data_IF_787702398672
#
_entry.id   IF_787702398672
#
_cell.length_a   1.000
_cell.length_b   1.000
_cell.length_c   1.000
_cell.angle_alpha   90.00
_cell.angle_beta   90.00
_cell.angle_gamma   90.00
#
_symmetry.space_group_name_H-M   'P 1'
#
loop_
_entity.id
_entity.type
_entity.pdbx_description
1 polymer ?
#
# COMPACT_ATOMS: atom_id res chain seq x y z
N UNK A 1 15.76 -0.49 8.57
CA UNK A 1 15.34 0.53 7.57
C UNK A 1 15.28 -0.40 6.28
N UNK A 2 14.18 -0.81 5.70
CA UNK A 2 14.07 -1.32 4.63
C UNK A 2 12.93 -0.93 3.96
N UNK A 3 12.72 -1.17 2.49
CA UNK A 3 11.64 -1.08 1.33
C UNK A 3 11.26 0.47 1.53
N UNK A 4 11.83 1.10 0.68
CA UNK A 4 11.75 2.34 0.39
C UNK A 4 10.74 2.57 -0.44
N UNK A 5 9.20 2.90 0.00
CA UNK A 5 8.56 3.33 -1.39
C UNK A 5 7.51 4.36 -1.39
N UNK A 6 7.23 5.36 -2.46
CA UNK A 6 6.29 6.54 -2.40
C UNK A 6 4.86 5.63 -2.36
N UNK A 7 4.07 6.59 -1.56
CA UNK A 7 2.59 6.04 -1.84
C UNK A 7 2.26 7.61 -2.60
N UNK A 8 1.11 6.89 -3.44
CA UNK A 8 0.30 7.91 -4.04
C UNK A 8 0.27 9.55 -3.64
N UNK A 9 -0.02 9.67 -2.54
CA UNK A 9 -0.04 10.96 -2.29
C UNK A 9 1.09 11.60 -1.73
N UNK A 10 2.43 11.63 -2.28
CA UNK A 10 3.77 11.97 -1.63
C UNK A 10 4.39 11.64 -0.96
N UNK A 11 3.68 10.76 0.23
CA UNK A 11 4.49 10.69 1.69
C UNK A 11 5.66 9.31 0.93
N UNK A 12 6.76 9.00 1.65
CA UNK A 12 7.28 7.84 1.46
C UNK A 12 7.06 7.05 2.84
N UNK A 13 6.87 5.91 2.36
CA UNK A 13 7.02 4.30 3.07
C UNK A 13 8.35 4.14 3.29
N UNK A 14 8.54 2.91 4.81
CA UNK A 14 9.83 2.44 4.75
C UNK A 14 9.29 1.46 6.50
N UNK A 15 10.53 0.19 6.01
CA UNK A 15 9.98 -0.72 7.13
C UNK A 15 11.26 -0.77 8.28
N UNK A 16 10.62 -0.99 9.36
CA UNK A 16 11.88 -1.82 10.29
C UNK A 16 11.22 -3.04 10.71
N UNK A 17 12.14 -3.91 10.81
CA UNK A 17 12.32 -5.66 11.12
C UNK A 17 11.92 -5.82 12.78
N UNK A 18 12.09 -7.24 12.76
CA UNK A 18 11.74 -7.45 14.73
C UNK A 18 12.82 -7.46 15.57
N UNK A 19 14.00 -6.32 15.47
CA UNK A 19 14.58 -6.32 16.60
C UNK A 19 15.53 -4.38 17.17
N UNK A 20 13.97 -3.99 16.15
CA UNK A 20 14.29 -2.50 16.03
C UNK A 20 13.41 -1.66 17.61
N UNK A 21 13.92 -0.83 17.96
CA UNK A 21 13.28 0.32 18.96
C UNK A 21 13.25 1.54 18.62
N UNK A 22 12.23 2.15 18.05
CA UNK A 22 12.31 3.35 17.52
C UNK A 22 11.40 4.70 18.50
N UNK A 23 12.35 5.53 18.94
CA UNK A 23 11.60 6.37 19.83
C UNK A 23 11.89 8.10 18.87
N UNK A 24 10.61 8.61 18.51
CA UNK A 24 11.24 9.86 17.43
C UNK A 24 10.31 10.57 18.38
N UNK A 25 10.89 11.81 18.33
CA UNK A 25 10.32 12.80 18.83
C UNK A 25 9.91 13.43 17.16
N UNK A 26 9.07 14.27 16.64
CA UNK A 26 8.54 15.06 15.93
C UNK A 26 7.93 16.25 16.54
N UNK A 27 7.98 17.47 15.22
CA UNK A 27 6.85 18.85 15.66
C UNK A 27 5.41 18.12 15.74
N UNK A 28 4.72 17.07 15.51
CA UNK A 28 3.65 16.17 15.80
C UNK A 28 3.76 15.30 17.09
N UNK A 29 4.19 15.65 17.61
CA UNK A 29 4.59 14.54 19.13
C UNK A 29 5.31 13.26 18.91
N UNK A 30 5.36 12.69 20.10
CA UNK A 30 6.55 11.28 20.03
C UNK A 30 6.13 10.54 19.49
N UNK A 31 6.36 9.82 18.58
CA UNK A 31 6.42 8.17 17.95
C UNK A 31 6.70 7.13 18.69
N UNK A 32 6.69 6.35 19.01
CA UNK A 32 7.31 4.80 19.78
C UNK A 32 6.99 3.59 18.80
N UNK A 33 7.29 2.94 18.57
CA UNK A 33 7.55 1.66 18.21
C UNK A 33 8.61 0.50 18.54
N UNK A 34 8.39 -1.04 18.83
CA UNK A 34 8.92 -1.78 19.56
C UNK A 34 8.87 -3.08 18.27
N UNK A 35 9.70 -3.57 18.12
CA UNK A 35 10.24 -5.35 16.97
C UNK A 35 9.18 -5.04 15.97
N UNK A 36 9.56 -4.27 14.74
CA UNK A 36 9.05 -4.20 13.71
C UNK A 36 7.74 -2.75 13.73
N UNK A 37 8.17 -1.99 12.27
CA UNK A 37 6.67 -1.49 12.54
C UNK A 37 6.91 -0.57 10.81
N UNK A 38 5.87 -0.26 9.91
CA UNK A 38 5.63 0.55 8.95
C UNK A 38 5.75 2.11 9.11
N UNK A 39 6.56 2.67 8.77
CA UNK A 39 6.61 4.37 8.84
C UNK A 39 6.18 4.86 7.67
N UNK A 40 4.84 6.19 7.57
CA UNK A 40 4.96 6.66 6.48
C UNK A 40 5.59 8.09 6.92
N UNK A 41 6.11 8.60 6.07
CA UNK A 41 7.11 10.20 6.08
C UNK A 41 6.29 11.26 4.88
N UNK A 42 5.66 12.23 5.36
CA UNK A 42 4.92 12.97 4.31
C UNK A 42 5.98 14.32 4.64
N UNK A 43 6.63 14.57 3.29
CA UNK A 43 7.74 15.95 3.28
C UNK A 43 6.88 17.00 3.72
N UNK A 44 5.58 17.33 2.99
CA UNK A 44 5.31 18.45 3.01
C UNK A 44 5.04 18.94 4.27
N UNK A 45 4.97 18.09 5.46
CA UNK A 45 4.27 18.84 6.80
C UNK A 45 5.66 17.95 7.32
N UNK A 46 6.25 17.11 6.84
CA UNK A 46 7.31 16.65 8.36
C UNK A 46 6.46 15.80 9.22
N UNK A 47 5.74 15.32 8.92
CA UNK A 47 4.77 14.32 9.32
C UNK A 47 5.45 13.02 9.78
N UNK A 48 5.81 12.53 10.41
CA UNK A 48 5.93 10.82 10.42
C UNK A 48 4.83 10.10 11.20
N UNK A 49 4.46 9.46 10.78
CA UNK A 49 3.67 8.01 11.26
C UNK A 49 3.51 6.93 11.65
N UNK A 50 3.31 5.98 12.27
CA UNK A 50 3.03 4.73 11.98
C UNK A 50 2.18 3.89 11.57
N UNK A 51 1.84 3.54 10.52
CA UNK A 51 0.85 3.37 9.54
C UNK A 51 0.59 2.02 9.38
N UNK A 52 1.35 1.43 10.62
CA UNK A 52 1.35 -0.55 10.35
C UNK A 52 2.45 -0.76 12.02
N UNK A 53 1.92 -1.15 12.81
CA UNK A 53 2.04 -1.81 14.03
C UNK A 53 2.43 -3.60 14.72
N UNK A 54 2.35 -4.03 13.42
CA UNK A 54 1.94 -5.87 13.49
C UNK A 54 3.19 -6.44 14.19
N UNK A 55 3.03 -8.03 14.66
CA UNK A 55 3.79 -8.91 14.93
C UNK A 55 4.95 -9.11 13.72
N UNK A 56 5.56 -8.32 12.80
CA UNK A 56 6.44 -8.84 11.50
C UNK A 56 7.56 -9.16 11.78
N UNK A 57 8.21 -9.93 10.82
CA UNK A 57 10.04 -10.35 11.06
C UNK A 57 10.92 -9.53 10.62
N UNK A 58 10.53 -9.16 9.39
CA UNK A 58 11.61 -8.56 8.18
C UNK A 58 10.78 -7.82 6.91
N UNK A 59 9.63 -6.72 6.90
CA UNK A 59 9.45 -6.37 5.90
C UNK A 59 10.41 -5.82 5.32
N UNK A 60 10.31 -6.15 3.88
CA UNK A 60 11.07 -6.50 2.95
C UNK A 60 10.49 -6.49 1.64
N UNK A 61 9.60 -5.47 0.94
CA UNK A 61 9.30 -5.07 0.09
C UNK A 61 7.58 -4.41 0.66
N UNK A 62 7.74 -3.80 -0.68
CA UNK A 62 6.19 -2.26 -0.15
C UNK A 62 5.99 -1.99 -2.00
N UNK A 63 4.54 -2.13 -2.70
CA UNK A 63 4.36 -2.14 -3.80
C UNK A 63 3.13 -1.50 -3.96
N UNK A 64 2.69 -0.41 -4.53
CA UNK A 64 1.45 -0.15 -4.45
C UNK A 64 0.55 -0.13 -5.50
N UNK A 65 -0.44 -0.51 -6.01
CA UNK A 65 -1.40 -1.05 -7.25
C UNK A 65 -2.08 0.55 -7.71
N UNK A 66 -3.02 0.68 -8.75
CA UNK A 66 -3.48 1.44 -9.22
C UNK A 66 -4.30 2.19 -8.98
N UNK A 67 -4.88 1.94 -7.95
CA UNK A 67 -6.01 2.54 -6.87
C UNK A 67 -4.98 2.77 -5.48
N UNK A 68 -4.30 2.57 -5.31
CA UNK A 68 -2.97 3.45 -3.99
C UNK A 68 -3.22 2.02 -2.82
N UNK A 69 -3.80 0.65 -3.11
CA UNK A 69 -4.23 -0.47 -2.35
C UNK A 69 -2.56 -1.00 -2.29
N UNK A 70 -2.36 -1.30 -1.32
CA UNK A 70 -0.58 -1.60 -1.38
C UNK A 70 -0.45 -2.93 -0.96
N UNK A 71 0.43 -3.61 -0.49
CA UNK A 71 1.22 -5.18 -0.92
C UNK A 71 2.30 -5.03 0.25
N UNK A 72 2.33 -5.84 1.40
CA UNK A 72 3.62 -5.97 1.68
C UNK A 72 4.21 -6.92 1.73
N UNK A 73 5.80 -7.43 1.59
CA UNK A 73 6.40 -8.99 1.62
C UNK A 73 7.08 -9.04 2.89
N UNK A 74 7.05 -10.13 3.82
CA UNK A 74 7.93 -10.10 5.17
C UNK A 74 8.64 -11.33 5.09
N UNK A 75 9.87 -11.02 4.97
CA UNK A 75 10.86 -11.89 4.25
C UNK A 75 10.94 -13.01 5.17
N UNK A 76 11.38 -13.15 6.54
CA UNK A 76 11.31 -14.34 7.08
C UNK A 76 10.68 -15.45 6.98
N UNK A 77 9.19 -15.06 7.11
CA UNK A 77 8.70 -16.59 7.28
C UNK A 77 8.25 -16.80 5.53
N UNK A 78 8.87 -15.68 4.70
CA UNK A 78 8.24 -15.46 3.30
C UNK A 78 7.16 -15.03 2.94
N UNK A 79 6.08 -14.44 3.69
CA UNK A 79 4.61 -14.24 3.99
C UNK A 79 4.18 -12.95 3.25
N UNK A 80 3.44 -13.15 2.69
CA UNK A 80 3.21 -11.73 1.77
C UNK A 80 1.61 -11.47 1.82
N UNK A 81 1.20 -10.35 2.36
CA UNK A 81 -0.10 -9.56 3.05
C UNK A 81 -0.53 -8.36 1.90
N UNK A 82 -2.06 -7.99 1.98
CA UNK A 82 -2.68 -6.76 2.10
C UNK A 82 -1.94 -5.67 3.14
N UNK A 83 -1.75 -4.74 2.43
CA UNK A 83 -1.18 -3.23 3.72
C UNK A 83 -2.34 -3.28 4.20
N UNK A 84 -3.40 -3.07 4.13
CA UNK A 84 -4.40 -2.74 5.42
C UNK A 84 -4.85 -3.59 6.25
N UNK A 85 -4.93 -4.28 5.78
CA UNK A 85 -5.17 -5.48 6.95
C UNK A 85 -4.28 -5.35 8.17
N UNK A 86 -3.10 -4.63 7.67
CA UNK A 86 -2.02 -4.31 8.39
C UNK A 86 -2.22 -2.80 9.55
N UNK A 87 -2.28 -2.62 8.44
CA UNK A 87 -2.51 -0.29 9.11
C UNK A 87 -3.67 -0.26 10.49
N UNK A 88 -3.97 -1.30 11.13
CA UNK A 88 -4.83 -1.04 12.23
C UNK A 88 -4.35 0.38 12.88
N UNK A 89 -5.15 1.18 13.67
CA UNK A 89 -4.66 1.70 15.03
C UNK A 89 -4.38 0.79 16.24
N UNK A 90 -3.08 1.62 17.09
CA UNK A 90 -2.58 0.73 17.98
C UNK A 90 -2.08 1.40 19.68
N UNK A 91 -1.90 0.64 20.68
CA UNK A 91 -1.78 1.53 21.84
C UNK A 91 -0.65 0.99 22.00
N UNK A 92 1.09 1.81 22.28
CA UNK A 92 2.45 1.39 22.55
C UNK A 92 2.14 0.75 23.78
N UNK A 93 2.89 -0.03 24.06
CA UNK A 93 3.70 -0.68 23.40
C UNK A 93 2.84 -2.23 23.11
N UNK A 94 1.78 -2.08 22.91
CA UNK A 94 0.76 -3.23 22.04
C UNK A 94 0.71 -4.02 20.56
N UNK A 95 0.47 -4.78 20.47
CA UNK A 95 0.09 -5.09 18.68
C UNK A 95 -0.96 -5.48 18.95
N UNK A 96 -1.76 -4.89 17.27
CA UNK A 96 -2.84 -5.31 16.71
C UNK A 96 -2.60 -6.92 16.54
N UNK A 97 -3.49 -7.98 16.38
CA UNK A 97 -3.59 -9.35 16.12
C UNK A 97 -3.39 -9.05 14.34
N UNK A 98 -2.12 -10.03 14.15
CA UNK A 98 -1.44 -10.57 12.58
C UNK A 98 -2.60 -11.09 12.01
N UNK A 99 -3.37 -10.57 10.83
CA UNK A 99 -4.48 -11.02 9.84
C UNK A 99 -3.59 -12.04 8.77
N UNK A 100 -4.54 -12.77 8.34
CA UNK A 100 -3.63 -14.09 7.51
C UNK A 100 -3.28 -13.16 6.23
N UNK A 101 -2.35 -14.05 5.62
CA UNK A 101 -1.14 -13.62 4.49
C UNK A 101 -1.99 -13.87 3.19
N UNK A 102 -2.06 -13.58 2.26
CA UNK A 102 -2.56 -14.02 0.82
C UNK A 102 -1.65 -15.37 0.03
N UNK A 103 -0.50 -14.85 0.30
CA UNK A 103 0.68 -15.34 -0.53
C UNK A 103 2.11 -16.01 0.12
N UNK A 104 2.34 -17.29 0.41
CA UNK A 104 3.52 -17.90 0.82
C UNK A 104 4.41 -18.59 -0.18
N UNK A 105 5.21 -18.23 -0.70
CA UNK A 105 5.85 -19.49 -1.90
C UNK A 105 7.03 -19.75 -1.37
N UNK A 106 7.90 -19.97 0.25
CA UNK A 106 8.80 -19.93 0.57
C UNK A 106 9.50 -18.46 1.39
N UNK A 107 10.67 -18.70 1.69
CA UNK A 107 11.59 -17.80 1.86
C UNK A 107 13.08 -17.84 1.75
N UNK A 108 13.73 -16.46 2.27
CA UNK A 108 13.27 -15.47 2.58
C UNK A 108 12.52 -14.56 1.38
N UNK A 109 11.33 -13.69 1.42
CA UNK A 109 11.04 -13.35 0.33
C UNK A 109 12.02 -11.88 0.15
N UNK A 110 12.26 -10.95 -0.70
CA UNK A 110 13.48 -9.98 -0.81
C UNK A 110 13.07 -9.08 -1.98
N UNK A 111 12.20 -7.79 -1.87
CA UNK A 111 11.47 -6.92 -3.08
C UNK A 111 10.08 -7.90 -3.54
N UNK A 112 9.43 -7.01 -3.52
CA UNK A 112 8.22 -7.44 -4.72
C UNK A 112 7.62 -6.16 -5.75
N UNK A 113 7.27 -6.72 -6.54
CA UNK A 113 6.73 -5.75 -7.45
C UNK A 113 5.42 -5.96 -8.16
N UNK A 114 4.74 -5.70 -9.05
CA UNK A 114 3.96 -5.47 -9.83
C UNK A 114 3.73 -5.09 -11.26
N UNK A 115 3.63 -5.99 -12.02
CA UNK A 115 3.82 -6.00 -13.39
C UNK A 115 2.64 -4.86 -14.29
N UNK A 116 3.22 -3.50 -14.46
CA UNK A 116 2.31 -2.25 -14.57
C UNK A 116 3.15 -1.56 -16.18
N UNK A 117 2.98 -2.29 -17.00
CA UNK A 117 3.91 -1.71 -18.59
C UNK A 117 3.20 -2.59 -19.72
N UNK A 118 3.17 -1.41 -20.50
CA UNK A 118 2.83 -2.22 -21.65
C UNK A 118 3.81 -3.28 -22.64
N UNK A 119 5.47 -3.24 -22.07
CA UNK A 119 6.87 -3.71 -22.50
C UNK A 119 6.48 -5.33 -22.23
N UNK A 120 5.13 -5.32 -20.95
CA UNK A 120 4.84 -6.65 -21.12
C UNK A 120 3.55 -7.22 -21.27
N UNK A 121 3.51 -8.36 -21.89
CA UNK A 121 2.01 -8.70 -22.32
C UNK A 121 1.01 -8.50 -21.41
N UNK A 122 -0.44 -8.20 -21.65
CA UNK A 122 -1.85 -7.84 -21.27
C UNK A 122 -2.08 -9.13 -20.58
N UNK A 123 -1.75 -10.25 -20.77
CA UNK A 123 -2.25 -11.68 -19.83
C UNK A 123 -1.47 -10.75 -18.51
N UNK A 124 -0.22 -10.61 -18.30
CA UNK A 124 0.27 -10.72 -17.36
C UNK A 124 0.77 -9.23 -16.54
N UNK A 125 -0.40 -8.22 -16.58
CA UNK A 125 -0.55 -7.14 -15.48
C UNK A 125 -0.84 -7.50 -14.80
N UNK A 126 -0.46 -6.55 -13.52
CA UNK A 126 -0.95 -6.79 -12.11
C UNK A 126 -0.66 -8.28 -11.89
N UNK A 127 0.40 -8.89 -12.40
CA UNK A 127 0.86 -10.06 -11.24
C UNK A 127 1.62 -9.70 -10.34
N UNK A 128 1.67 -10.23 -9.14
CA UNK A 128 2.39 -10.30 -8.46
C UNK A 128 3.88 -10.75 -8.21
N UNK A 129 4.94 -10.00 -8.00
CA UNK A 129 6.38 -10.58 -8.18
C UNK A 129 6.81 -10.27 -6.89
N UNK A 130 7.56 -11.54 -6.24
CA UNK A 130 8.34 -11.65 -5.58
C UNK A 130 9.54 -12.37 -5.55
N UNK A 131 11.09 -12.02 -5.23
CA UNK A 131 12.03 -12.41 -4.97
C UNK A 131 12.76 -13.48 -3.94
N UNK A 132 12.98 -14.19 -4.48
CA UNK A 132 13.43 -15.42 -3.37
C UNK A 132 15.21 -15.57 -3.23
N UNK A 133 15.69 -15.93 -2.20
CA UNK A 133 17.52 -16.16 -2.11
C UNK A 133 17.62 -17.54 -1.53
N UNK A 134 16.64 -17.92 -0.78
CA UNK A 134 17.00 -19.35 0.16
C UNK A 134 15.91 -20.81 -0.50
N UNK A 135 16.89 -21.85 -1.04
CA UNK A 135 15.82 -22.78 -1.66
C UNK A 135 15.24 -22.49 -3.01
N UNK A 136 15.23 -21.61 -3.36
CA UNK A 136 15.04 -21.03 -4.49
C UNK A 136 15.82 -19.86 -5.01
N UNK A 137 16.06 -19.94 -6.08
CA UNK A 137 16.92 -18.16 -6.00
C UNK A 137 16.80 -18.02 -7.53
N UNK A 138 15.95 -17.03 -7.51
CA UNK A 138 14.95 -16.35 -8.46
C UNK A 138 13.97 -14.84 -8.04
N UNK A 139 13.32 -14.87 -9.16
CA UNK A 139 11.78 -14.15 -9.22
C UNK A 139 10.68 -14.97 -9.50
N UNK A 140 9.70 -15.07 -8.49
CA UNK A 140 8.21 -15.37 -8.69
C UNK A 140 7.19 -14.88 -8.79
N UNK A 141 6.44 -14.92 -9.85
CA UNK A 141 5.17 -14.58 -10.15
C UNK A 141 4.30 -14.96 -9.67
N UNK A 142 3.07 -14.26 -9.53
CA UNK A 142 1.44 -15.30 -9.69
C UNK A 142 0.54 -14.27 -9.95
N UNK A 143 -0.63 -14.49 -10.38
CA UNK A 143 -1.72 -13.58 -10.92
C UNK A 143 -2.81 -13.41 -9.32
N UNK A 144 -3.20 -12.63 -9.01
CA UNK A 144 -3.77 -12.12 -8.16
C UNK A 144 -5.50 -12.38 -8.67
N UNK A 145 -6.74 -13.09 -7.24
CA UNK A 145 -7.77 -12.73 -7.71
C UNK A 145 -8.28 -12.67 -6.82
N UNK A 146 -9.09 -11.36 -7.05
CA UNK A 146 -10.09 -11.09 -6.13
C UNK A 146 -10.88 -11.74 -5.12
N UNK A 147 -10.59 -11.70 -3.89
CA UNK A 147 -11.66 -12.76 -3.16
C UNK A 147 -11.92 -12.22 -1.72
N UNK A 148 -13.31 -11.64 -1.55
CA UNK A 148 -14.02 -10.66 0.29
C UNK A 148 -12.75 -9.41 0.24
N UNK A 149 -11.92 -9.52 1.00
CA UNK A 149 -11.12 -8.03 1.15
C UNK A 149 -9.65 -8.68 1.06
N UNK A 150 -9.48 -10.03 0.93
CA UNK A 150 -7.81 -10.25 0.09
C UNK A 150 -7.83 -10.56 -1.32
N UNK A 151 -7.06 -11.12 -1.69
CA UNK A 151 -6.82 -12.01 -3.02
C UNK A 151 -6.41 -13.59 -2.58
N UNK A 152 -7.01 -14.35 -3.38
CA UNK A 152 -6.31 -15.66 -4.01
C UNK A 152 -5.01 -15.57 -5.02
N UNK A 153 -4.31 -16.86 -5.19
CA UNK A 153 -3.20 -16.63 -5.80
C UNK A 153 -3.38 -17.55 -6.70
N UNK A 154 -2.90 -17.58 -7.87
CA UNK A 154 -2.40 -18.39 -9.13
C UNK A 154 -1.59 -18.88 -10.04
N UNK A 155 -0.27 -19.63 -9.23
CA UNK A 155 1.04 -19.16 -10.02
C UNK A 155 1.34 -19.12 -11.39
N UNK A 156 2.13 -18.79 -11.77
CA UNK A 156 2.56 -18.63 -13.52
C UNK A 156 3.19 -19.82 -13.73
N UNK A 157 2.57 -20.33 -14.97
CA UNK A 157 3.37 -21.75 -15.46
C UNK A 157 5.02 -21.54 -15.59
N UNK A 158 5.44 -21.06 -15.56
CA UNK A 158 7.47 -20.26 -15.41
C UNK A 158 7.81 -19.71 -14.46
N UNK A 159 8.69 -19.52 -13.98
CA UNK A 159 8.86 -18.14 -12.87
C UNK A 159 9.61 -17.33 -13.64
N UNK A 160 9.47 -16.03 -13.27
CA UNK A 160 10.23 -14.73 -13.94
C UNK A 160 11.57 -15.22 -14.57
N UNK A 161 12.09 -15.44 -12.76
CA UNK A 161 14.08 -15.36 -13.28
C UNK A 161 14.22 -17.01 -12.39
N UNK A 162 15.23 -17.54 -12.72
CA UNK A 162 15.29 -18.63 -12.10
C UNK A 162 16.86 -18.80 -12.04
N UNK A 163 17.58 -19.20 -11.42
CA UNK A 163 19.01 -19.44 -11.58
C UNK A 163 19.71 -20.82 -10.52
N UNK A 164 20.46 -21.88 -11.10
CA UNK A 164 21.17 -22.90 -10.54
C UNK A 164 22.06 -22.67 -9.61
N UNK A 165 22.64 -21.40 -9.92
CA UNK A 165 24.14 -20.60 -9.28
C UNK A 165 23.38 -20.24 -7.52
N UNK A 166 24.08 -21.06 -6.59
CA UNK A 166 23.38 -20.24 -5.22
C UNK A 166 23.56 -19.26 -4.83
N UNK A 167 24.95 -18.88 -5.66
CA UNK A 167 25.29 -17.45 -5.12
C UNK A 167 24.22 -16.34 -5.68
N UNK A 168 23.33 -16.80 -6.80
CA UNK A 168 22.38 -15.70 -6.96
C UNK A 168 21.43 -15.47 -5.68
N UNK A 169 21.29 -14.24 -5.54
CA UNK A 169 20.31 -13.84 -4.38
C UNK A 169 19.81 -12.53 -4.51
N UNK A 170 18.72 -12.54 -5.39
CA UNK A 170 17.89 -11.34 -6.19
C UNK A 170 17.20 -10.79 -4.86
N UNK A 171 17.74 -9.36 -4.53
CA UNK A 171 17.05 -9.06 -3.09
C UNK A 171 16.32 -7.63 -3.28
N UNK A 172 16.16 -6.47 -4.80
CA UNK A 172 15.30 -5.60 -4.90
C UNK A 172 14.66 -6.07 -6.41
N UNK A 173 13.79 -5.47 -6.83
CA UNK A 173 13.12 -5.21 -8.17
C UNK A 173 12.36 -3.95 -8.67
N UNK A 174 12.10 -3.30 -9.56
CA UNK A 174 11.31 -2.05 -10.44
C UNK A 174 11.17 -2.33 -11.60
N UNK A 175 10.33 -1.87 -11.80
CA UNK A 175 9.51 -1.35 -13.45
C UNK A 175 10.73 -0.17 -13.61
N UNK A 176 11.27 -0.14 -14.71
CA UNK A 176 11.96 1.02 -15.08
C UNK A 176 11.27 1.81 -16.01
N UNK A 177 11.66 3.25 -16.83
CA UNK A 177 11.42 3.91 -17.18
C UNK A 177 11.17 3.71 -18.61
N UNK A 178 11.63 2.66 -19.13
CA UNK A 178 11.96 1.73 -20.64
C UNK A 178 10.93 0.96 -20.43
N UNK A 179 10.37 0.29 -19.40
CA UNK A 179 8.83 -0.49 -19.35
C UNK A 179 9.39 -1.87 -18.89
N UNK A 180 10.73 -2.09 -19.06
CA UNK A 180 11.59 -3.21 -18.54
C UNK A 180 11.65 -3.75 -16.81
N UNK A 181 11.75 -4.78 -16.70
CA UNK A 181 11.76 -5.20 -15.31
C UNK A 181 13.67 -5.21 -14.91
N UNK A 182 13.63 -4.28 -13.99
CA UNK A 182 15.12 -4.65 -13.28
C UNK A 182 15.11 -5.69 -12.21
N UNK A 183 16.14 -6.18 -12.13
CA UNK A 183 16.34 -7.01 -10.68
C UNK A 183 18.18 -6.82 -10.24
N UNK A 184 17.88 -6.32 -8.86
CA UNK A 184 19.26 -6.22 -8.19
C UNK A 184 19.62 -7.49 -7.44
N UNK A 185 20.71 -7.91 -7.72
CA UNK A 185 21.34 -9.36 -7.49
C UNK A 185 22.56 -8.98 -6.42
N UNK A 186 22.26 -9.57 -5.06
CA UNK A 186 23.45 -9.01 -4.06
C UNK A 186 24.34 -10.43 -4.10
N UNK A 187 24.47 -11.21 -5.11
CA UNK A 187 25.40 -12.20 -5.69
C UNK A 187 26.30 -12.77 -4.31
N UNK A 188 25.96 -13.46 -3.21
CA UNK A 188 26.42 -13.51 -2.22
C UNK A 188 26.32 -15.11 -2.09
N UNK A 189 27.65 -15.82 -1.58
CA UNK A 189 27.95 -16.87 -1.01
C UNK A 189 26.91 -17.16 0.62
N UNK A 190 27.29 -16.03 1.18
CA UNK A 190 26.92 -16.08 2.61
C UNK A 190 25.91 -14.88 3.08
N UNK A 191 24.78 -15.43 3.43
CA UNK A 191 23.48 -14.68 3.60
C UNK A 191 23.30 -14.52 5.24
N UNK A 192 23.31 -15.58 5.99
CA UNK A 192 23.42 -15.55 7.21
C UNK A 192 24.18 -14.52 8.58
N UNK A 193 23.98 -13.95 9.34
CA UNK A 193 24.70 -13.28 10.02
C UNK A 193 25.19 -13.89 11.74
N UNK A 194 24.07 -14.94 11.60
CA UNK A 194 24.50 -15.58 12.78
C UNK A 194 25.59 -16.73 13.10
N UNK A 195 25.59 -17.83 11.54
CA UNK A 195 26.33 -18.70 11.22
C UNK A 195 27.59 -18.09 11.49
N UNK A 196 28.00 -16.64 10.11
CA UNK A 196 29.28 -16.62 10.07
C UNK A 196 29.26 -14.82 10.38
N UNK A 197 30.90 -14.67 10.75
CA UNK A 197 30.50 -13.03 11.37
C UNK A 197 29.96 -12.02 9.82
N UNK A 198 30.12 -10.84 10.31
CA UNK A 198 29.67 -9.40 9.26
C UNK A 198 30.63 -9.20 8.57
N UNK A 199 31.48 -9.93 8.94
CA UNK A 199 33.38 -9.19 8.42
C UNK A 199 33.95 -10.44 7.66
N UNK A 200 33.10 -11.42 7.56
CA UNK A 200 33.63 -12.58 6.68
C UNK A 200 34.60 -12.29 5.61
N UNK A 201 35.77 -13.28 4.65
CA UNK A 201 35.83 -12.77 3.83
C UNK A 201 35.35 -12.99 2.60
N UNK A 202 34.76 -13.77 2.86
CA UNK A 202 34.42 -14.74 1.73
C UNK A 202 32.28 -14.38 1.15
N UNK A 203 32.29 -12.96 1.98
CA UNK A 203 31.44 -12.20 1.54
C UNK A 203 31.68 -11.58 0.19
N UNK A 204 30.89 -11.16 -0.68
CA UNK A 204 31.07 -10.65 -1.88
C UNK A 204 30.43 -9.33 -1.74
N UNK A 205 31.49 -8.18 -2.09
CA UNK A 205 31.25 -6.63 -2.04
C UNK A 205 31.18 -6.50 -3.23
N UNK A 206 31.50 -6.93 -4.53
CA UNK A 206 32.10 -6.65 -5.89
C UNK A 206 31.57 -7.04 -6.88
N UNK A 207 31.00 -8.26 -6.90
CA UNK A 207 30.30 -8.57 -7.71
C UNK A 207 28.96 -8.59 -7.63
N UNK A 208 28.46 -7.91 -7.45
CA UNK A 208 26.61 -7.54 -7.00
C UNK A 208 26.44 -7.50 -8.95
N UNK A 209 25.20 -7.66 -9.32
CA UNK A 209 24.69 -7.53 -10.24
C UNK A 209 23.35 -7.27 -10.77
N UNK A 210 23.00 -6.60 -12.15
CA UNK A 210 21.66 -5.54 -12.16
C UNK A 210 21.31 -6.45 -13.34
N UNK A 211 20.06 -7.19 -13.66
CA UNK A 211 19.30 -8.16 -14.52
C UNK A 211 17.95 -6.94 -14.82
N UNK A 212 18.54 -6.99 -16.04
CA UNK A 212 17.19 -6.23 -17.09
C UNK A 212 15.92 -7.21 -17.81
N UNK A 213 15.35 -7.38 -17.10
CA UNK A 213 14.19 -8.55 -18.05
C UNK A 213 13.00 -7.60 -19.02
N UNK A 214 13.54 -8.13 -20.15
CA UNK A 214 12.31 -7.74 -21.15
C UNK A 214 11.57 -8.60 -21.95
N UNK A 215 10.63 -8.28 -22.44
CA UNK A 215 10.00 -9.43 -23.52
C UNK A 215 11.22 -9.36 -24.85
N UNK A 216 11.32 -9.89 -24.95
CA UNK A 216 12.32 -10.35 -26.68
C UNK A 216 11.97 -9.51 -27.70
N UNK A 217 10.47 -9.47 -28.17
CA UNK A 217 9.60 -9.04 -29.42
C UNK A 217 9.53 -7.92 -29.20
N UNK A 218 8.72 -7.38 -28.11
CA UNK A 218 8.27 -6.05 -27.96
C UNK A 218 9.11 -5.14 -27.72
N UNK A 219 8.70 -3.83 -28.27
CA UNK A 219 9.42 -2.65 -28.06
C UNK A 219 9.26 -1.98 -26.76
N UNK A 220 10.43 -1.52 -26.60
CA UNK A 220 10.40 -0.92 -25.12
C UNK A 220 9.50 0.56 -25.04
N UNK A 221 9.41 0.80 -24.42
CA UNK A 221 8.56 1.55 -23.80
C UNK A 221 9.35 3.40 -23.87
N UNK A 222 8.81 4.36 -24.67
CA UNK A 222 9.57 5.05 -24.38
C UNK A 222 9.19 5.90 -23.27
N UNK A 223 10.33 6.59 -22.33
CA UNK A 223 9.74 7.61 -21.65
C UNK A 223 9.53 8.44 -22.07
N UNK A 224 7.72 9.28 -21.46
CA UNK A 224 7.77 10.73 -21.69
C UNK A 224 8.72 12.04 -20.83
N UNK A 225 8.55 13.07 -21.60
CA UNK A 225 9.75 13.55 -21.09
C UNK A 225 8.66 14.59 -19.89
N UNK A 226 9.17 14.38 -18.71
CA UNK A 226 8.83 14.83 -17.22
C UNK A 226 9.30 16.31 -16.96
N UNK A 227 10.61 16.62 -17.30
CA UNK A 227 11.03 17.77 -17.05
C UNK A 227 10.74 19.13 -17.85
N UNK A 228 10.50 19.85 -17.73
CA UNK A 228 10.55 20.79 -18.58
C UNK A 228 8.76 20.96 -19.61
N UNK A 229 8.04 19.34 -18.91
CA UNK A 229 6.99 19.28 -19.56
C UNK A 229 5.81 20.92 -18.47
N UNK A 230 4.65 20.97 -19.45
CA UNK A 230 3.69 22.37 -18.45
C UNK A 230 2.36 21.05 -18.17
N UNK A 231 2.20 22.04 -16.81
CA UNK A 231 1.54 21.34 -15.73
C UNK A 231 -0.11 20.77 -16.60
N UNK A 232 -0.21 20.72 -17.81
CA UNK A 232 -1.51 20.30 -18.42
C UNK A 232 -0.67 19.07 -19.25
N UNK A 233 0.47 19.45 -19.66
CA UNK A 233 1.29 17.64 -20.35
C UNK A 233 1.37 16.68 -19.20
N UNK A 234 1.71 17.05 -18.21
CA UNK A 234 1.62 16.36 -16.82
C UNK A 234 0.80 16.05 -16.38
N UNK A 235 -0.61 16.40 -16.27
CA UNK A 235 -1.83 15.71 -16.01
C UNK A 235 -2.40 14.75 -17.22
N UNK A 236 -1.62 14.59 -18.27
CA UNK A 236 -2.02 14.44 -19.32
C UNK A 236 -1.35 12.92 -19.31
N UNK A 237 -0.14 12.82 -18.66
CA UNK A 237 0.47 11.77 -18.21
C UNK A 237 -0.16 11.09 -17.29
N UNK A 238 -0.42 11.56 -16.41
CA UNK A 238 -1.25 10.55 -15.43
C UNK A 238 -2.14 9.18 -16.03
N UNK A 239 -2.83 9.62 -17.24
CA UNK A 239 -3.21 8.40 -18.38
C UNK A 239 -2.61 7.39 -18.65
N UNK A 240 -0.90 7.66 -18.64
CA UNK A 240 -0.28 6.68 -19.02
C UNK A 240 -0.83 5.00 -17.90
N UNK A 241 -0.33 3.97 -18.77
CA UNK A 241 -0.75 2.40 -18.39
C UNK A 241 0.76 2.59 -17.22
N UNK A 242 1.81 2.92 -17.42
CA UNK A 242 3.39 2.59 -16.71
C UNK A 242 3.18 3.44 -15.72
N UNK A 243 3.24 2.17 -14.34
CA UNK A 243 2.50 2.75 -12.79
C UNK A 243 4.24 4.03 -12.38
N UNK A 244 4.80 3.20 -12.81
CA UNK A 244 6.56 4.23 -12.52
C UNK A 244 6.63 5.56 -12.91
N UNK A 245 5.79 5.82 -14.51
CA UNK A 245 5.95 6.72 -14.87
C UNK A 245 4.87 7.85 -13.97
N UNK A 246 3.70 7.63 -14.02
CA UNK A 246 2.49 8.16 -13.14
C UNK A 246 2.97 8.52 -11.66
N UNK A 247 4.14 7.81 -10.63
CA UNK A 247 4.57 8.16 -9.53
C UNK A 247 5.53 9.21 -9.83
N UNK A 248 6.38 9.27 -10.70
CA UNK A 248 6.96 10.06 -11.10
C UNK A 248 6.71 11.55 -11.29
N UNK A 249 5.53 11.55 -12.31
CA UNK A 249 4.29 12.69 -12.46
C UNK A 249 4.07 13.00 -11.42
N UNK A 250 3.09 12.45 -10.30
CA UNK A 250 2.47 12.68 -9.25
C UNK A 250 3.40 13.91 -8.68
N UNK A 251 4.97 12.81 -8.36
CA UNK A 251 6.15 13.74 -7.27
C UNK A 251 6.24 15.13 -8.32
N UNK A 252 6.46 15.04 -9.53
CA UNK A 252 6.28 16.25 -9.97
C UNK A 252 5.33 17.35 -9.71
N UNK A 253 4.18 17.13 -10.16
CA UNK A 253 3.07 17.73 -9.59
C UNK A 253 2.75 18.18 -8.52
N UNK A 254 3.24 17.77 -7.49
CA UNK A 254 3.39 17.61 -6.12
C UNK A 254 3.99 19.15 -5.94
N UNK A 255 4.97 19.45 -6.36
CA UNK A 255 5.60 20.46 -6.61
C UNK A 255 5.65 21.57 -7.25
N UNK A 256 4.48 21.69 -7.86
CA UNK A 256 3.88 22.67 -8.81
C UNK A 256 2.99 23.54 -7.72
N UNK A 257 3.55 24.93 -7.99
CA UNK A 257 2.87 26.09 -7.40
C UNK A 257 1.40 25.57 -7.21
N UNK A 258 0.55 25.47 -6.06
CA UNK A 258 -0.99 25.35 -6.34
C UNK A 258 -2.18 26.49 -7.14
N UNK A 259 -1.19 27.47 -7.31
CA UNK A 259 -2.01 28.60 -7.70
C UNK A 259 -2.08 28.44 -9.73
N UNK A 260 -1.04 27.31 -9.80
CA UNK A 260 -0.72 27.00 -11.44
C UNK A 260 -1.42 25.64 -11.45
N UNK A 261 -1.37 25.05 -10.41
CA UNK A 261 -1.75 23.35 -10.47
C UNK A 261 -3.47 23.47 -10.44
N UNK A 262 -4.10 24.10 -9.95
CA UNK A 262 -5.49 23.59 -9.13
C UNK A 262 -6.47 24.19 -10.02
N UNK A 263 -6.28 25.57 -11.42
CA UNK A 263 -7.17 25.78 -12.29
C UNK A 263 -7.00 24.84 -13.51
N UNK A 264 -5.52 24.49 -13.71
CA UNK A 264 -5.05 23.36 -14.70
C UNK A 264 -6.13 21.85 -14.12
N UNK A 265 -6.07 21.49 -12.76
CA UNK A 265 -6.55 20.30 -12.16
C UNK A 265 -8.12 20.68 -13.19
N UNK A 266 -9.08 21.87 -12.72
CA UNK A 266 -10.52 22.02 -13.08
C UNK A 266 -10.62 21.55 -14.62
N UNK A 267 -9.62 22.56 -15.25
CA UNK A 267 -10.05 22.29 -16.98
C UNK A 267 -9.31 20.94 -17.29
N UNK A 268 -9.13 20.51 -16.83
CA UNK A 268 -8.66 18.53 -16.77
C UNK A 268 -9.02 17.93 -16.67
N UNK A 269 -9.74 18.30 -15.62
CA UNK A 269 -11.17 17.18 -14.94
C UNK A 269 -12.72 17.33 -15.54
N UNK A 270 -12.62 18.47 -16.08
CA UNK A 270 -13.88 19.40 -17.08
C UNK A 270 -13.68 18.23 -18.61
N UNK A 271 -12.63 17.96 -18.68
CA UNK A 271 -11.90 17.02 -20.10
C UNK A 271 -12.08 15.61 -20.16
N UNK A 272 -12.35 15.58 -18.99
CA UNK A 272 -12.56 13.57 -19.14
C UNK A 272 -13.88 13.05 -19.10
N UNK A 273 -14.24 12.47 -20.31
CA UNK A 273 -15.62 12.09 -20.23
C UNK A 273 -15.92 10.98 -19.46
N UNK A 274 -17.03 11.62 -18.98
CA UNK A 274 -17.91 10.21 -18.66
C UNK A 274 -17.94 8.69 -18.76
N UNK A 275 -17.66 8.83 -20.20
CA UNK A 275 -17.73 7.11 -20.83
C UNK A 275 -16.02 6.95 -20.96
N UNK A 276 -15.10 7.80 -20.27
CA UNK A 276 -13.56 7.25 -20.43
C UNK A 276 -13.19 6.06 -19.50
N UNK A 277 -13.03 5.17 -20.21
CA UNK A 277 -12.70 3.97 -19.18
C UNK A 277 -11.96 4.13 -18.09
N UNK A 278 -10.59 4.87 -18.34
CA UNK A 278 -10.07 5.30 -17.30
C UNK A 278 -10.87 6.75 -15.52
N UNK A 279 -11.36 6.79 -16.01
CA UNK A 279 -12.51 8.21 -15.54
C UNK A 279 -12.13 8.11 -13.86
N UNK A 280 -12.63 6.71 -13.05
CA UNK A 280 -12.44 6.54 -11.84
C UNK A 280 -11.18 6.78 -11.22
N UNK A 281 -9.95 5.95 -11.94
CA UNK A 281 -8.87 5.75 -11.57
C UNK A 281 -8.05 7.83 -12.14
N UNK A 282 -8.57 8.38 -12.97
CA UNK A 282 -8.18 9.42 -12.87
C UNK A 282 -8.65 10.76 -12.17
N UNK A 283 -9.84 10.31 -11.48
CA UNK A 283 -10.69 11.20 -10.85
C UNK A 283 -10.15 10.78 -9.43
N UNK A 284 -9.42 9.74 -9.05
CA UNK A 284 -8.10 9.28 -7.59
C UNK A 284 -7.07 10.27 -7.75
N UNK A 285 -6.61 9.73 -9.02
CA UNK A 285 -5.36 10.79 -9.31
C UNK A 285 -5.32 12.34 -8.94
N UNK A 286 -6.62 12.85 -9.74
CA UNK A 286 -6.98 14.10 -8.68
C UNK A 286 -6.86 14.28 -7.56
N UNK A 287 -7.95 13.45 -6.73
CA UNK A 287 -7.70 13.25 -5.25
C UNK A 287 -6.47 13.44 -3.95
N UNK A 288 -5.83 12.48 -5.20
CA UNK A 288 -4.24 12.09 -4.51
C UNK A 288 -3.39 13.89 -4.62
N UNK A 289 -3.74 14.32 -5.72
CA UNK A 289 -2.92 16.06 -6.01
C UNK A 289 -3.73 16.52 -4.62
N UNK A 290 -5.07 16.70 -4.63
CA UNK A 290 -5.29 17.39 -3.42
C UNK A 290 -5.02 16.74 -2.23
N UNK A 291 -4.87 15.22 -1.39
CA UNK A 291 -4.10 15.10 -0.53
C UNK A 291 -3.21 15.60 -0.43
N UNK A 292 -1.83 15.82 -1.37
CA UNK A 292 -0.63 16.09 -1.59
C UNK A 292 -0.43 17.42 -1.37
N UNK A 293 -1.21 18.18 -1.71
CA UNK A 293 -1.56 19.70 -0.92
C UNK A 293 -2.01 20.30 0.16
N UNK A 294 -2.55 19.37 0.84
CA UNK A 294 -3.36 19.77 1.75
C UNK A 294 -4.59 20.38 2.08
N UNK A 295 -5.54 20.17 0.88
CA UNK A 295 -6.53 20.80 0.50
C UNK A 295 -7.77 19.28 0.37
N UNK A 296 -8.25 20.00 1.19
CA UNK A 296 -9.58 19.12 0.97
C UNK A 296 -11.13 19.05 0.40
N UNK A 297 -11.30 17.96 -0.35
CA UNK A 297 -12.38 18.06 -1.71
C UNK A 297 -13.28 16.90 -1.12
N UNK A 298 -14.40 17.29 -0.57
CA UNK A 298 -15.05 16.00 -0.11
C UNK A 298 -16.06 16.20 -1.16
N UNK A 299 -16.39 16.89 -2.13
CA UNK A 299 -17.58 16.57 -3.10
C UNK A 299 -16.90 15.74 -4.03
N UNK A 300 -15.75 15.93 -4.00
CA UNK A 300 -14.93 14.58 -5.19
C UNK A 300 -14.38 13.41 -4.46
N UNK A 301 -14.24 13.80 -3.07
CA UNK A 301 -14.81 12.38 -2.45
C UNK A 301 -16.09 11.55 -2.99
N UNK A 302 -17.39 12.57 -2.47
CA UNK A 302 -18.64 11.87 -2.75
C UNK A 302 -18.66 11.35 -4.13
N UNK A 303 -18.35 12.57 -5.18
CA UNK A 303 -18.00 11.55 -6.36
C UNK A 303 -17.66 10.16 -6.97
N UNK A 304 -15.99 10.23 -6.15
CA UNK A 304 -15.73 8.99 -6.75
C UNK A 304 -16.02 7.63 -5.65
N UNK A 305 -17.05 8.21 -4.57
CA UNK A 305 -17.63 7.16 -3.74
C UNK A 305 -18.78 6.66 -4.81
N UNK A 306 -19.62 7.42 -5.92
CA UNK A 306 -20.96 6.97 -6.91
C UNK A 306 -20.08 6.24 -8.13
N UNK A 307 -18.95 5.95 -8.31
CA UNK A 307 -18.53 5.17 -8.91
C UNK A 307 -18.47 3.66 -9.07
N UNK A 308 -18.67 2.93 -10.62
CA UNK A 308 -18.72 1.69 -10.27
C UNK A 308 -17.35 0.52 -9.70
N UNK A 309 -16.07 1.29 -10.20
CA UNK A 309 -14.55 0.90 -9.60
C UNK A 309 -14.89 0.78 -8.24
N UNK A 310 -14.92 -0.38 -7.55
CA UNK A 310 -14.57 -0.36 -6.15
C UNK A 310 -13.18 -0.24 -5.79
N UNK A 311 -12.09 -0.25 -6.00
CA UNK A 311 -10.57 0.20 -5.93
C UNK A 311 -10.42 1.56 -5.69
N UNK A 312 -11.67 2.01 -6.71
CA UNK A 312 -11.31 3.73 -6.64
C UNK A 312 -12.33 4.37 -5.46
N UNK A 313 -13.56 4.34 -5.26
CA UNK A 313 -13.99 4.65 -4.01
C UNK A 313 -13.16 4.15 -2.28
N UNK A 314 -12.71 2.51 -2.51
CA UNK A 314 -11.38 2.68 -1.27
C UNK A 314 -10.21 3.14 -0.97
N UNK A 315 -9.77 3.95 -2.54
CA UNK A 315 -8.94 4.94 -2.76
C UNK A 315 -9.37 6.19 -2.03
N UNK A 316 -10.91 6.64 -2.08
CA UNK A 316 -11.34 7.93 -1.81
C UNK A 316 -11.51 7.74 -0.55
N UNK A 317 -12.07 6.33 0.08
CA UNK A 317 -11.88 6.61 1.80
C UNK A 317 -10.92 6.48 2.08
N UNK A 318 -9.53 5.49 1.88
CA UNK A 318 -8.36 5.98 2.13
C UNK A 318 -7.81 7.61 2.30
N UNK A 319 -8.17 8.24 1.41
CA UNK A 319 -7.83 9.74 1.33
C UNK A 319 -8.51 10.44 2.79
N UNK A 320 -9.93 9.95 3.07
CA UNK A 320 -10.24 10.95 4.02
C UNK A 320 -9.81 10.26 5.60
N UNK A 321 -9.49 8.22 5.30
CA UNK A 321 -8.79 8.51 6.59
C UNK A 321 -7.05 9.38 6.85
N UNK A 322 -6.52 10.10 5.75
CA UNK A 322 -5.66 10.52 5.94
C UNK A 322 -6.04 11.71 6.43
N UNK A 323 -6.70 12.34 5.63
CA UNK A 323 -7.44 13.58 6.68
C UNK A 323 -7.71 14.06 7.70
N UNK A 324 -8.16 12.99 7.96
CA UNK A 324 -8.86 12.61 9.60
C UNK A 324 -7.29 12.29 10.23
N UNK A 325 -6.16 11.70 9.88
CA UNK A 325 -5.09 11.36 10.90
C UNK A 325 -4.66 12.61 10.36
N UNK A 326 -4.43 13.54 9.92
CA UNK A 326 -4.04 14.96 9.88
C UNK A 326 -4.76 15.90 10.59
N UNK A 327 -5.69 15.45 10.85
CA UNK A 327 -6.70 16.85 11.50
C UNK A 327 -6.94 17.90 10.70
N UNK A 328 -7.27 18.16 9.33
CA UNK A 328 -7.13 18.83 8.80
C UNK A 328 -8.44 18.97 7.89
N UNK A 329 -9.45 18.14 8.23
CA UNK A 329 -11.15 18.01 7.98
C UNK A 329 -12.28 17.58 9.01
N UNK A 330 -13.26 18.16 9.09
CA UNK A 330 -14.57 18.56 10.25
C UNK A 330 -14.64 16.76 10.21
N UNK A 331 -14.82 16.27 11.47
CA UNK A 331 -15.23 14.77 11.31
C UNK A 331 -16.52 14.93 11.59
N UNK A 332 -17.38 15.46 11.33
CA UNK A 332 -18.97 15.80 11.41
C UNK A 332 -19.04 15.23 9.53
N UNK A 333 -18.38 16.60 9.13
CA UNK A 333 -18.55 16.91 7.42
C UNK A 333 -18.48 15.01 6.75
N UNK A 334 -16.99 14.35 7.90
CA UNK A 334 -16.86 13.02 7.17
C UNK A 334 -17.67 12.14 6.64
N UNK A 335 -19.04 11.85 8.19
CA UNK A 335 -19.69 11.15 8.22
C UNK A 335 -20.83 10.47 7.29
N UNK A 336 -21.11 11.26 6.47
CA UNK A 336 -22.58 10.66 5.59
C UNK A 336 -21.17 9.84 4.20
N UNK A 337 -20.06 10.43 4.33
CA UNK A 337 -18.84 9.50 3.11
C UNK A 337 -18.73 8.54 3.70
N UNK A 338 -18.35 7.68 5.21
CA UNK A 338 -17.74 6.76 5.80
C UNK A 338 -18.88 5.51 5.96
N UNK A 339 -20.48 6.59 6.30
CA UNK A 339 -21.62 5.39 6.29
C UNK A 339 -21.85 5.40 4.95
N UNK A 340 -21.83 5.70 3.89
CA UNK A 340 -21.87 4.85 2.37
C UNK A 340 -20.49 4.24 1.98
N UNK A 341 -19.54 3.91 2.18
CA UNK A 341 -18.26 3.36 2.45
C UNK A 341 -18.39 1.94 3.49
N UNK A 342 -19.16 2.22 4.65
CA UNK A 342 -19.65 1.24 5.68
C UNK A 342 -20.66 0.03 4.79
N UNK A 343 -21.44 0.51 4.50
CA UNK A 343 -22.59 -0.01 3.26
C UNK A 343 -22.66 -0.57 1.56
N UNK A 344 -20.88 -0.21 1.64
CA UNK A 344 -20.66 -0.63 -0.07
C UNK A 344 -20.58 -2.04 0.21
N UNK A 345 -21.00 -2.83 -1.22
CA UNK A 345 -20.97 -4.16 -1.35
C UNK A 345 -19.88 -4.74 -1.20
N UNK A 346 -18.45 -3.60 -1.63
CA UNK A 346 -17.34 -4.12 -1.74
C UNK A 346 -16.45 -4.58 -0.43
N UNK A 347 -15.84 -5.77 -0.16
CA UNK A 347 -14.90 -6.12 1.48
C UNK A 347 -14.11 -4.57 1.56
N UNK A 348 -13.45 -4.68 0.26
CA UNK A 348 -12.40 -3.88 0.47
C UNK A 348 -12.47 -2.19 0.78
N UNK A 349 -14.06 -1.52 -0.12
CA UNK A 349 -14.07 -0.22 0.42
C UNK A 349 -14.31 -0.04 1.95
N UNK A 350 -15.18 -1.53 2.88
CA UNK A 350 -15.84 -1.66 3.96
C UNK A 350 -14.39 -2.15 5.03
N UNK A 351 -13.19 -2.25 4.25
CA UNK A 351 -11.96 -2.42 5.09
C UNK A 351 -11.60 -1.14 5.09
N UNK A 352 -11.45 -0.49 4.14
CA UNK A 352 -11.06 0.88 4.47
C UNK A 352 -11.63 1.91 4.99
N UNK A 353 -12.76 1.78 5.31
CA UNK A 353 -13.91 2.53 6.06
C UNK A 353 -13.18 2.33 7.85
N UNK A 354 -13.88 0.88 7.81
CA UNK A 354 -13.04 0.43 9.17
C UNK A 354 -11.29 1.28 9.85
N UNK A 355 -10.81 1.30 8.86
CA UNK A 355 -9.78 1.67 9.17
C UNK A 355 -9.56 3.09 9.38
N UNK A 356 -10.59 3.73 8.73
CA UNK A 356 -10.64 5.56 9.00
C UNK A 356 -11.66 6.11 10.12
N UNK A 357 -12.58 4.95 10.19
CA UNK A 357 -13.42 5.11 11.98
C UNK A 357 -12.48 5.24 12.53
N UNK A 358 -11.31 4.27 13.43
CA UNK A 358 -10.65 3.95 14.07
C UNK A 358 -10.13 5.24 14.53
N UNK A 359 -9.71 6.56 13.58
CA UNK A 359 -9.32 7.49 13.34
C UNK A 359 -10.49 9.00 13.67
N UNK A 360 -11.53 8.23 12.99
CA UNK A 360 -12.72 8.83 13.69
C UNK A 360 -13.29 8.90 15.36
N UNK A 361 -13.38 7.74 15.82
CA UNK A 361 -13.19 7.58 17.18
C UNK A 361 -14.07 7.81 17.72
N UNK A 362 -14.42 7.55 19.06
CA UNK A 362 -16.15 7.77 19.54
C UNK A 362 -17.17 6.88 19.34
N UNK A 363 -18.40 7.39 19.39
CA UNK A 363 -19.80 6.85 19.16
C UNK A 363 -19.85 6.53 17.94
N UNK A 364 -19.22 7.59 17.00
CA UNK A 364 -19.17 7.75 15.23
C UNK A 364 -18.96 6.24 14.45
N UNK A 365 -17.11 6.44 15.41
CA UNK A 365 -16.54 5.54 14.39
C UNK A 365 -17.05 3.97 14.94
N UNK A 366 -17.45 3.70 16.39
CA UNK A 366 -18.00 2.75 16.97
C UNK A 366 -19.65 2.05 15.95
N UNK A 367 -20.24 3.42 15.44
CA UNK A 367 -21.46 2.98 15.26
C UNK A 367 -21.22 2.35 13.06
N UNK A 368 -20.20 2.98 12.78
CA UNK A 368 -19.46 2.40 11.49
C UNK A 368 -19.10 1.02 11.31
N UNK A 369 -18.37 1.07 12.65
CA UNK A 369 -17.56 -0.19 12.82
C UNK A 369 -19.15 -2.08 13.37
N UNK A 370 -19.76 -1.47 13.73
CA UNK A 370 -21.33 -2.27 14.13
C UNK A 370 -22.22 -2.42 12.40
N UNK A 371 -22.38 -1.51 11.68
CA UNK A 371 -23.15 -1.33 10.67
C UNK A 371 -22.23 -1.93 9.38
N UNK A 372 -20.49 -1.99 9.64
CA UNK A 372 -20.00 -3.12 8.34
C UNK A 372 -20.14 -4.39 8.68
N UNK A 373 -20.31 -4.69 10.41
CA UNK A 373 -20.47 -6.19 11.21
C UNK A 373 -21.92 -6.65 11.04
N UNK A 374 -22.97 -5.88 10.60
CA UNK A 374 -23.96 -6.62 9.74
C UNK A 374 -23.72 -7.04 8.54
N UNK A 375 -22.63 -7.09 7.78
CA UNK A 375 -23.28 -7.43 6.60
C UNK A 375 -21.77 -8.26 6.36
N UNK A 376 -21.64 -9.18 5.40
CA UNK A 376 -20.60 -10.52 5.34
C UNK A 376 -19.36 -10.13 5.37
N UNK A 377 -18.33 -10.48 6.15
CA UNK A 377 -17.12 -10.48 6.32
C UNK A 377 -16.23 -11.81 6.56
N UNK A 378 -14.81 -11.70 5.51
CA UNK A 378 -14.18 -12.69 5.87
C UNK A 378 -13.31 -12.40 6.91
N UNK A 379 -12.46 -13.25 7.57
CA UNK A 379 -11.48 -13.49 8.38
C UNK A 379 -10.74 -12.28 8.86
N UNK A 380 -9.74 -11.47 7.86
CA UNK A 380 -9.05 -10.49 8.10
C UNK A 380 -9.92 -8.93 8.28
N UNK A 381 -11.10 -8.90 7.65
CA UNK A 381 -11.97 -7.71 7.81
C UNK A 381 -12.49 -7.85 9.39
N UNK A 382 -12.57 -9.00 9.80
CA UNK A 382 -13.27 -9.36 11.14
C UNK A 382 -12.35 -9.01 11.91
N UNK A 383 -10.81 -9.01 12.18
CA UNK A 383 -9.55 -9.10 12.68
C UNK A 383 -9.46 -7.67 12.67
N UNK A 384 -9.61 -6.39 11.89
CA UNK A 384 -9.49 -5.46 11.58
C UNK A 384 -10.46 -4.79 12.22
N UNK A 385 -11.94 -4.83 12.13
CA UNK A 385 -12.69 -4.37 12.74
C UNK A 385 -12.81 -4.94 14.51
N UNK A 386 -12.10 -5.71 14.94
CA UNK A 386 -12.22 -6.11 16.44
C UNK A 386 -10.99 -5.21 17.16
N UNK A 387 -9.92 -5.23 16.19
CA UNK A 387 -8.85 -4.58 16.64
C UNK A 387 -8.76 -2.67 16.73
N UNK A 388 -9.94 -2.27 15.67
CA UNK A 388 -10.21 -1.13 15.60
C UNK A 388 -11.19 -0.50 16.45
N UNK A 389 -12.23 -1.41 17.15
CA UNK A 389 -13.07 -1.51 17.95
C UNK A 389 -12.31 -1.46 19.49
N UNK A 390 -11.37 -2.28 19.38
CA UNK A 390 -10.68 -2.41 21.03
C UNK A 390 -9.89 -1.08 20.93
N UNK A 391 -8.98 -0.57 19.99
CA UNK A 391 -8.75 0.71 20.02
C UNK A 391 -9.36 1.67 20.45
N UNK A 392 -11.01 2.36 20.11
CA UNK A 392 -12.07 2.91 19.97
C UNK A 392 -12.12 2.78 21.26
N UNK A 393 -12.78 1.83 21.70
CA UNK A 393 -12.82 1.41 22.98
C UNK A 393 -12.17 1.91 24.82
N UNK A 394 -11.02 2.09 24.78
CA UNK A 394 -9.97 2.49 25.31
C UNK A 394 -10.17 3.59 25.80
N UNK A 395 -10.70 4.79 25.23
CA UNK A 395 -10.82 5.77 26.14
C UNK A 395 -12.10 5.79 26.54
N UNK A 396 -12.49 4.70 27.23
CA UNK A 396 -13.87 5.12 28.43
C UNK A 396 -15.09 5.77 27.70
N UNK A 397 -15.23 5.99 27.05
CA UNK A 397 -16.52 6.53 26.07
C UNK A 397 -17.69 5.77 25.91
N UNK A 398 -17.29 4.78 25.29
CA UNK A 398 -18.34 3.93 24.83
C UNK A 398 -18.69 2.34 25.62
N UNK A 399 -19.69 2.70 26.65
CA UNK A 399 -20.74 1.59 27.19
C UNK A 399 -20.26 0.20 26.60
N UNK A 400 -20.26 -0.93 27.49
CA UNK A 400 -20.22 -2.34 27.13
C UNK A 400 -20.83 -2.89 26.08
N UNK A 401 -22.08 -2.66 25.69
CA UNK A 401 -22.97 -3.66 24.94
C UNK A 401 -22.37 -3.94 23.38
N UNK A 402 -21.59 -2.70 23.34
CA UNK A 402 -20.78 -2.87 21.71
C UNK A 402 -20.03 -3.77 21.92
N UNK A 403 -18.81 -3.97 22.41
CA UNK A 403 -17.88 -4.58 22.95
C UNK A 403 -17.92 -5.48 23.19
N UNK A 404 -19.13 -6.17 24.35
CA UNK A 404 -19.35 -7.20 24.21
C UNK A 404 -20.04 -8.16 23.17
N UNK A 405 -20.78 -7.55 22.59
CA UNK A 405 -21.26 -8.79 21.12
C UNK A 405 -19.87 -8.90 20.74
N UNK A 406 -18.93 -8.35 20.09
CA UNK A 406 -17.70 -8.21 19.29
C UNK A 406 -16.96 -9.59 20.24
N UNK A 407 -17.28 -9.58 21.47
CA UNK A 407 -16.21 -10.67 22.50
C UNK A 407 -17.01 -11.63 23.03
N UNK A 408 -18.34 -11.82 22.97
CA UNK A 408 -18.96 -12.85 22.65
C UNK A 408 -19.43 -13.76 21.69
N UNK A 409 -19.94 -13.00 20.52
CA UNK A 409 -20.64 -13.68 19.29
C UNK A 409 -19.96 -14.86 18.50
N UNK A 410 -18.56 -15.34 18.56
CA UNK A 410 -17.92 -16.24 17.74
C UNK A 410 -17.10 -17.11 18.67
N UNK A 411 -17.34 -17.69 19.48
CA UNK A 411 -16.71 -19.09 20.29
C UNK A 411 -17.84 -20.32 19.22
N UNK A 412 -19.05 -19.87 18.78
CA UNK A 412 -19.99 -21.38 18.78
C UNK A 412 -19.68 -21.43 16.81
N UNK A 413 -18.48 -20.94 15.93
CA UNK A 413 -18.66 -21.15 14.37
C UNK A 413 -17.44 -22.06 14.03
N UNK A 414 -17.34 -23.21 14.32
CA UNK A 414 -16.44 -24.54 14.34
C UNK A 414 -16.36 -24.32 12.71
#
# INVERSE_FOLDING_TARGET
>A
LSAFEWDPTGAIFFHEGVFTKSNVETPWGTRRTRDAAVWRFDPRTTRLDVVAHTGHANPWGHVFGDYGESLMADASGGDNYVFSHLAMPYVYPDKPARPARFLNRGRPTAGCELISSRHFPDDVQETFLVNQCIGFHGTRWDRLTDEGSTFTTTSMPKDMISSTDTNFRPVAMEIGPDGTLYVVDWCNPIIGHMQYSVRDPRRDSSHGRVWRVRHAERALVKAPDIVGATTEQLLDLLRLPERNTRQHVRRRLQRTDPLELFPAIVTWRASISEADPLRDRLLLEILWLHQSHGRVDLDLVSEILACDTAPARAGAIRTLRLWLMEQVVDRTAVLPLLDRGARDDNMKVRLETVLASGYLGGYEGAALLDMVSQAPMDEPLSIVVKSVLAFIARDGEIESDLVMRFRYERMDAS
#
